data_IF_339982412276
#
_entry.id   IF_339982412276
#
_cell.length_a   1.000
_cell.length_b   1.000
_cell.length_c   1.000
_cell.angle_alpha   90.00
_cell.angle_beta   90.00
_cell.angle_gamma   90.00
#
_symmetry.space_group_name_H-M   'P 1'
#
loop_
_entity.id
_entity.type
_entity.pdbx_description
1 polymer ?
#
# COMPACT_ATOMS: atom_id res chain seq x y z
N UNK A 1 8.84 -24.64 -22.07
CA UNK A 1 8.31 -23.43 -21.31
C UNK A 1 7.64 -22.80 -22.31
N UNK A 2 6.07 -21.92 -21.86
CA UNK A 2 5.28 -20.84 -22.71
C UNK A 2 5.88 -19.66 -22.48
N UNK A 3 6.48 -19.07 -23.68
CA UNK A 3 6.90 -17.99 -24.21
C UNK A 3 6.57 -17.37 -25.63
N UNK A 4 6.41 -15.99 -25.49
CA UNK A 4 6.12 -15.05 -26.84
C UNK A 4 7.07 -15.37 -27.55
N UNK A 5 8.50 -16.18 -27.44
CA UNK A 5 9.69 -15.93 -28.34
C UNK A 5 9.58 -17.28 -28.86
N UNK A 6 8.64 -18.73 -28.00
CA UNK A 6 7.99 -19.31 -28.50
C UNK A 6 7.16 -20.08 -29.53
N UNK A 7 6.35 -18.75 -29.49
CA UNK A 7 5.15 -18.58 -29.50
C UNK A 7 5.30 -18.27 -30.86
N UNK A 8 5.87 -17.32 -31.33
CA UNK A 8 6.70 -16.65 -32.62
C UNK A 8 7.88 -17.59 -33.88
N UNK A 9 8.40 -18.08 -32.78
CA UNK A 9 9.10 -19.35 -33.48
C UNK A 9 8.25 -19.85 -34.10
N UNK A 10 6.99 -20.62 -33.16
CA UNK A 10 6.41 -21.48 -34.16
C UNK A 10 5.26 -20.95 -35.03
N UNK A 11 5.10 -19.45 -35.22
CA UNK A 11 4.63 -19.25 -36.15
C UNK A 11 5.34 -19.12 -37.28
N UNK A 12 6.31 -18.66 -37.03
CA UNK A 12 7.49 -18.62 -38.03
C UNK A 12 7.93 -19.64 -38.82
N UNK A 13 8.00 -20.64 -38.12
CA UNK A 13 8.65 -22.23 -39.01
C UNK A 13 7.29 -22.34 -39.15
N UNK A 14 6.08 -22.38 -39.29
CA UNK A 14 5.05 -23.11 -40.08
C UNK A 14 4.67 -23.63 -41.28
N UNK A 15 5.65 -22.70 -42.28
CA UNK A 15 5.48 -22.79 -43.42
C UNK A 15 6.51 -23.95 -43.34
N UNK A 16 7.40 -24.53 -42.88
CA UNK A 16 8.23 -25.73 -43.16
C UNK A 16 7.29 -26.75 -42.74
N UNK A 17 6.33 -27.34 -43.41
CA UNK A 17 5.97 -28.49 -43.47
C UNK A 17 6.37 -30.09 -42.68
N UNK A 18 7.70 -30.51 -42.84
CA UNK A 18 8.52 -30.83 -42.16
C UNK A 18 8.69 -31.32 -40.58
N UNK A 19 8.30 -29.77 -40.02
CA UNK A 19 8.88 -30.06 -38.80
C UNK A 19 7.18 -29.95 -38.15
N UNK A 20 5.99 -30.02 -38.48
CA UNK A 20 5.14 -29.91 -38.04
C UNK A 20 3.88 -30.99 -38.27
N UNK A 21 4.45 -31.85 -39.31
CA UNK A 21 3.89 -33.11 -39.97
C UNK A 21 4.14 -34.16 -39.04
N UNK A 22 5.19 -34.28 -37.80
CA UNK A 22 5.01 -34.89 -36.55
C UNK A 22 3.56 -34.39 -35.70
N UNK A 23 3.40 -33.27 -35.59
CA UNK A 23 2.81 -32.97 -34.75
C UNK A 23 1.36 -33.07 -34.90
N UNK A 24 1.39 -33.44 -35.99
CA UNK A 24 -0.28 -33.66 -37.02
C UNK A 24 -0.67 -32.67 -37.84
N UNK A 25 -0.01 -31.87 -37.86
CA UNK A 25 -0.31 -30.75 -39.09
C UNK A 25 -0.26 -31.37 -40.57
N UNK A 26 -1.19 -30.74 -41.61
CA UNK A 26 -1.23 -31.40 -43.11
C UNK A 26 -0.04 -30.69 -43.77
N UNK A 27 -0.07 -31.08 -44.80
CA UNK A 27 1.17 -31.09 -46.16
C UNK A 27 0.92 -29.35 -46.48
N UNK A 28 -0.41 -29.01 -46.43
CA UNK A 28 -0.90 -27.42 -46.91
C UNK A 28 -0.10 -26.59 -45.68
N UNK A 29 0.21 -27.04 -44.26
CA UNK A 29 0.56 -26.14 -43.11
C UNK A 29 -0.64 -26.28 -42.21
N UNK A 30 -0.84 -26.08 -40.88
CA UNK A 30 -1.73 -25.77 -39.60
C UNK A 30 -2.03 -24.40 -39.70
N UNK A 31 -3.63 -24.15 -39.37
CA UNK A 31 -3.45 -22.70 -39.19
C UNK A 31 -2.69 -21.87 -38.50
N UNK A 32 -2.73 -20.48 -37.91
CA UNK A 32 -1.95 -19.42 -37.37
C UNK A 32 -2.03 -19.62 -35.66
N UNK A 33 -3.23 -19.91 -35.51
CA UNK A 33 -4.01 -19.85 -34.52
C UNK A 33 -4.60 -21.31 -33.88
N UNK A 34 -3.64 -22.16 -34.06
CA UNK A 34 -3.69 -23.67 -33.54
C UNK A 34 -3.62 -23.86 -32.50
N UNK A 35 -4.20 -24.80 -31.68
CA UNK A 35 -3.97 -24.91 -30.30
C UNK A 35 -2.42 -25.26 -30.02
N UNK A 36 -1.99 -26.37 -30.99
CA UNK A 36 -0.32 -26.57 -30.75
C UNK A 36 0.68 -25.75 -31.48
N UNK A 37 0.24 -24.65 -32.58
CA UNK A 37 1.35 -23.50 -32.73
C UNK A 37 1.59 -22.96 -31.85
N UNK A 38 0.26 -21.87 -31.98
CA UNK A 38 0.67 -20.80 -30.94
C UNK A 38 -0.75 -19.98 -29.98
N UNK A 39 -1.69 -20.96 -29.70
CA UNK A 39 -2.74 -21.24 -29.18
C UNK A 39 -2.03 -21.33 -27.23
N UNK A 40 -1.70 -22.43 -27.29
CA UNK A 40 -1.10 -23.11 -25.78
C UNK A 40 -0.63 -21.97 -24.87
N UNK A 41 0.54 -21.21 -25.94
CA UNK A 41 1.24 -20.07 -25.31
C UNK A 41 0.67 -18.81 -25.24
N UNK A 42 -0.15 -18.28 -25.64
CA UNK A 42 -1.00 -17.31 -26.02
C UNK A 42 -1.94 -17.38 -25.06
N UNK A 43 -3.02 -18.72 -24.71
CA UNK A 43 -3.78 -19.06 -23.56
C UNK A 43 -2.66 -18.84 -22.45
N UNK A 44 -2.04 -19.83 -22.17
CA UNK A 44 -1.25 -19.10 -20.99
C UNK A 44 -0.39 -18.67 -20.49
N UNK A 45 -0.05 -17.37 -21.32
CA UNK A 45 -0.25 -16.08 -21.04
C UNK A 45 -0.82 -15.03 -20.73
N UNK A 46 -2.06 -15.34 -21.32
CA UNK A 46 -3.53 -14.35 -21.37
C UNK A 46 -3.65 -14.63 -20.20
N UNK A 47 -3.97 -16.00 -19.42
CA UNK A 47 -4.46 -16.47 -17.93
C UNK A 47 -3.46 -16.01 -17.28
N UNK A 48 -1.94 -16.21 -17.28
CA UNK A 48 -1.08 -16.07 -16.61
C UNK A 48 -1.15 -14.42 -15.99
N UNK A 49 -1.64 -13.71 -17.09
CA UNK A 49 -1.42 -12.04 -16.65
C UNK A 49 -2.67 -11.47 -16.09
N UNK A 50 -3.81 -12.35 -16.20
CA UNK A 50 -4.82 -11.86 -15.42
C UNK A 50 -4.74 -12.32 -13.81
N UNK A 51 -4.39 -13.24 -13.84
CA UNK A 51 -3.44 -13.96 -12.38
C UNK A 51 -2.50 -13.14 -11.28
N UNK A 52 -1.77 -12.78 -11.99
CA UNK A 52 -0.76 -11.99 -11.74
C UNK A 52 -1.03 -10.78 -11.41
N UNK A 53 -2.07 -9.82 -12.16
CA UNK A 53 -2.72 -8.58 -12.20
C UNK A 53 -3.50 -9.07 -10.84
N UNK A 54 -4.33 -10.06 -10.58
CA UNK A 54 -5.26 -9.67 -9.77
C UNK A 54 -4.62 -10.06 -8.12
N UNK A 55 -3.27 -11.03 -7.89
CA UNK A 55 -2.44 -11.12 -6.98
C UNK A 55 -1.78 -9.54 -6.62
N UNK A 56 -1.70 -9.08 -7.79
CA UNK A 56 -0.56 -7.12 -7.33
C UNK A 56 -2.00 -6.63 -7.13
N UNK A 57 -3.24 -6.65 -7.55
CA UNK A 57 -4.37 -6.07 -7.13
C UNK A 57 -4.61 -6.06 -5.80
N UNK A 58 -5.18 -7.36 -5.14
CA UNK A 58 -5.30 -7.58 -3.70
C UNK A 58 -3.49 -7.78 -3.03
N UNK A 59 -2.49 -7.78 -3.41
CA UNK A 59 -1.25 -7.23 -2.49
C UNK A 59 -1.67 -5.21 -1.90
N UNK A 60 -1.76 -4.73 -3.55
CA UNK A 60 -2.04 -3.68 -3.27
C UNK A 60 -2.92 -2.88 -1.96
N UNK A 61 -4.31 -3.70 -2.04
CA UNK A 61 -5.43 -3.47 -1.77
C UNK A 61 -5.06 -3.54 -0.08
N UNK A 62 -4.21 -4.84 0.22
CA UNK A 62 -3.50 -5.40 1.73
C UNK A 62 -2.65 -4.12 2.23
N UNK A 63 -2.15 -4.02 1.14
CA UNK A 63 -0.80 -2.62 1.44
C UNK A 63 -1.70 -1.80 1.78
N UNK A 64 -2.48 -1.09 1.31
CA UNK A 64 -3.58 0.17 1.05
C UNK A 64 -4.54 0.57 3.04
N UNK A 65 -4.69 -0.86 2.51
CA UNK A 65 -5.59 -0.96 4.20
C UNK A 65 -4.83 -1.00 5.72
N UNK A 66 -4.93 -0.10 6.53
CA UNK A 66 -4.67 0.26 8.12
C UNK A 66 -4.79 -1.52 8.67
N UNK A 67 -5.54 -1.89 8.73
CA UNK A 67 -6.12 -3.04 9.29
C UNK A 67 -4.95 -4.02 9.06
N UNK A 68 -5.03 -4.20 7.05
CA UNK A 68 -3.82 -5.44 7.22
C UNK A 68 -2.88 -5.17 7.59
N UNK A 69 -2.24 -4.04 7.22
CA UNK A 69 -0.88 -3.13 7.36
C UNK A 69 -0.28 -3.57 8.89
N UNK A 70 -1.22 -3.45 9.98
CA UNK A 70 -1.57 -3.71 11.75
C UNK A 70 -1.44 -4.82 11.64
N UNK A 71 -2.23 -5.70 11.51
CA UNK A 71 -2.00 -6.98 11.37
C UNK A 71 -0.40 -7.86 10.37
N UNK A 72 0.04 -7.64 9.62
CA UNK A 72 1.15 -7.83 8.72
C UNK A 72 2.21 -7.34 9.63
N UNK A 73 2.39 -6.06 10.50
CA UNK A 73 3.49 -5.89 11.42
C UNK A 73 4.35 -4.78 10.55
N UNK A 74 3.83 -4.56 9.15
CA UNK A 74 5.10 -3.68 8.10
C UNK A 74 4.31 -2.34 8.97
N UNK A 75 5.43 -1.92 9.45
CA UNK A 75 5.60 -0.72 10.50
C UNK A 75 5.11 -0.93 11.78
N UNK A 76 6.07 -0.64 13.05
CA UNK A 76 6.04 -0.85 14.42
C UNK A 76 5.73 0.45 14.68
N UNK A 77 4.12 0.61 15.14
CA UNK A 77 3.40 1.17 15.68
C UNK A 77 3.80 1.33 17.31
N UNK A 78 5.23 2.40 17.51
CA UNK A 78 5.92 2.03 18.67
C UNK A 78 4.41 2.65 19.49
N UNK A 79 3.73 2.13 20.58
CA UNK A 79 2.98 2.64 21.87
C UNK A 79 3.80 3.46 22.54
N UNK A 80 4.06 4.89 22.65
CA UNK A 80 5.01 5.28 23.50
C UNK A 80 4.13 5.57 24.91
N UNK A 81 4.18 4.76 24.91
CA UNK A 81 3.81 5.04 26.63
C UNK A 81 5.02 5.79 27.52
N UNK A 82 5.49 6.69 27.14
CA UNK A 82 6.74 7.25 28.20
C UNK A 82 5.42 8.16 29.15
N UNK A 83 5.41 8.00 30.10
CA UNK A 83 4.51 8.73 31.51
C UNK A 83 5.39 10.27 30.57
N UNK A 84 4.93 11.28 30.85
CA UNK A 84 5.06 12.70 30.69
C UNK A 84 5.91 13.05 31.67
N UNK A 85 6.76 13.25 31.12
CA UNK A 85 8.05 13.87 31.58
C UNK A 85 7.57 14.98 32.42
N UNK A 86 7.49 15.38 33.82
CA UNK A 86 6.95 16.64 34.18
C UNK A 86 7.94 17.62 34.65
N UNK A 87 8.06 18.41 32.65
CA UNK A 87 8.39 19.45 32.70
C UNK A 87 7.16 20.64 33.42
N UNK A 88 8.13 21.88 34.39
CA UNK A 88 7.49 22.73 34.92
C UNK A 88 6.55 23.61 33.03
N UNK A 89 5.62 23.41 33.31
CA UNK A 89 4.85 24.16 32.37
C UNK A 89 5.21 25.82 32.55
N UNK A 90 5.01 26.32 31.39
CA UNK A 90 4.98 28.50 31.77
C UNK A 90 3.64 28.59 32.40
N UNK A 91 3.67 29.20 33.06
CA UNK A 91 2.89 30.13 33.59
C UNK A 91 1.71 30.28 32.81
N UNK A 92 1.50 30.83 31.64
CA UNK A 92 0.92 31.45 30.54
C UNK A 92 0.71 30.20 29.68
N UNK A 93 0.72 28.83 30.05
CA UNK A 93 0.62 27.55 29.18
C UNK A 93 -0.77 27.33 30.24
N UNK A 94 -0.20 27.08 31.87
CA UNK A 94 -0.74 26.60 32.72
C UNK A 94 -2.39 27.08 32.75
N UNK A 95 -2.69 28.67 32.72
CA UNK A 95 -3.38 29.11 33.00
C UNK A 95 -4.35 29.06 31.38
N UNK A 96 -3.59 28.90 29.83
CA UNK A 96 -4.62 28.85 28.98
C UNK A 96 -5.05 27.06 29.05
N UNK A 97 -4.08 26.30 29.67
CA UNK A 97 -4.88 25.17 30.42
C UNK A 97 -6.15 24.87 30.80
N UNK A 98 -5.97 25.61 31.96
CA UNK A 98 -6.91 25.91 32.89
C UNK A 98 -8.36 26.62 32.46
N UNK A 99 -8.02 27.56 31.55
CA UNK A 99 -9.11 27.94 30.63
C UNK A 99 -9.71 27.41 29.86
N UNK A 100 -8.83 26.50 29.01
CA UNK A 100 -9.87 25.57 28.45
C UNK A 100 -10.16 24.46 28.91
N UNK A 101 -10.14 24.22 29.86
CA UNK A 101 -10.43 22.88 30.69
C UNK A 101 -11.71 23.63 31.54
N UNK A 102 -11.59 24.65 31.78
CA UNK A 102 -12.69 25.01 32.71
C UNK A 102 -14.36 25.45 31.77
N UNK A 103 -14.08 24.91 30.69
CA UNK A 103 -14.97 25.38 29.30
C UNK A 103 -15.02 27.09 29.16
N UNK A 104 -14.09 27.71 29.51
CA UNK A 104 -14.06 29.07 28.95
C UNK A 104 -14.04 29.81 27.99
N UNK A 105 -13.23 28.38 27.26
CA UNK A 105 -12.89 28.85 25.34
C UNK A 105 -14.04 27.80 24.67
N UNK A 106 -15.09 27.27 25.45
CA UNK A 106 -15.98 26.26 24.33
C UNK A 106 -17.02 27.10 23.50
N UNK A 107 -16.88 28.16 23.00
CA UNK A 107 -17.68 29.34 22.40
C UNK A 107 -16.65 29.61 21.47
N UNK A 108 -15.43 29.18 21.42
CA UNK A 108 -14.31 29.76 20.71
C UNK A 108 -14.45 29.10 19.08
N UNK A 109 -14.12 29.50 18.05
CA UNK A 109 -13.85 29.24 16.40
C UNK A 109 -13.38 27.80 16.80
N UNK A 110 -12.15 27.01 17.40
CA UNK A 110 -11.02 26.06 17.39
C UNK A 110 -10.44 26.42 18.93
N UNK A 111 -10.87 24.84 19.67
CA UNK A 111 -10.98 24.64 20.94
C UNK A 111 -9.95 23.36 20.65
N UNK A 112 -8.59 22.99 21.33
CA UNK A 112 -8.00 22.17 21.03
C UNK A 112 -7.67 21.51 22.68
N UNK A 113 -7.63 20.44 22.68
CA UNK A 113 -8.20 19.65 24.56
C UNK A 113 -7.05 18.45 24.18
N UNK A 114 -5.86 18.83 25.04
CA UNK A 114 -4.88 17.49 25.14
C UNK A 114 -4.08 16.94 23.98
N UNK A 115 -4.28 17.74 22.73
CA UNK A 115 -3.78 16.82 21.61
C UNK A 115 -2.05 16.45 22.21
N UNK A 116 -1.83 15.73 21.17
CA UNK A 116 -0.35 14.94 21.85
C UNK A 116 -0.13 14.40 20.27
N UNK A 117 0.89 14.66 19.90
CA UNK A 117 1.66 14.12 18.85
C UNK A 117 3.19 13.47 19.12
N UNK A 118 2.58 11.99 18.27
CA UNK A 118 4.22 11.25 18.45
C UNK A 118 4.75 10.86 17.23
N UNK A 119 5.62 11.17 16.91
CA UNK A 119 6.19 10.50 15.61
C UNK A 119 7.00 9.17 16.24
N UNK A 120 6.65 7.70 15.46
CA UNK A 120 7.35 6.63 15.39
C UNK A 120 9.01 6.77 15.31
N UNK A 121 9.50 6.00 16.15
CA UNK A 121 11.09 5.62 16.32
C UNK A 121 11.32 4.75 14.43
N UNK A 122 12.46 5.23 14.43
CA UNK A 122 12.86 4.20 12.88
C UNK A 122 14.01 3.95 13.51
N UNK A 123 14.83 2.78 12.64
CA UNK A 123 15.59 2.01 13.14
C UNK A 123 16.92 2.01 14.53
N UNK A 124 15.44 1.55 15.90
CA UNK A 124 15.65 1.87 16.93
C UNK A 124 15.74 2.71 17.90
N UNK A 125 15.34 3.99 16.88
CA UNK A 125 15.72 5.31 17.77
C UNK A 125 14.36 5.40 18.60
N UNK A 126 14.19 6.09 19.48
CA UNK A 126 12.60 6.05 20.69
C UNK A 126 11.56 7.04 19.84
N UNK A 127 10.60 6.92 19.92
CA UNK A 127 10.04 7.78 19.27
C UNK A 127 9.98 9.13 19.60
N UNK A 128 9.99 10.37 18.77
CA UNK A 128 9.90 11.20 18.86
C UNK A 128 8.46 12.42 19.16
N UNK A 129 8.20 12.94 20.71
CA UNK A 129 7.10 13.31 20.99
C UNK A 129 7.22 14.90 20.10
N UNK A 130 6.41 15.52 19.38
CA UNK A 130 6.49 16.19 18.89
C UNK A 130 5.45 17.74 19.53
N UNK A 131 4.40 17.23 19.81
CA UNK A 131 3.54 17.90 20.81
C UNK A 131 2.84 16.99 21.75
N UNK A 132 3.49 17.38 23.22
CA UNK A 132 3.10 16.92 24.52
C UNK A 132 2.04 17.68 24.85
N UNK A 133 0.38 17.46 25.10
CA UNK A 133 -0.50 17.73 25.88
C UNK A 133 -0.47 19.20 25.61
N UNK A 134 -0.93 19.55 24.62
CA UNK A 134 -1.48 20.84 24.12
C UNK A 134 -2.68 21.45 24.29
N UNK A 135 -3.32 22.58 24.75
CA UNK A 135 -4.40 23.15 25.07
C UNK A 135 -4.45 24.49 24.28
N UNK A 136 -5.31 24.85 24.00
CA UNK A 136 -5.35 26.07 22.92
C UNK A 136 -6.70 26.63 22.86
N UNK A 137 -7.32 27.65 22.89
CA UNK A 137 -8.49 28.39 22.12
C UNK A 137 -8.57 29.49 21.15
N UNK A 138 -9.30 29.36 20.13
CA UNK A 138 -8.83 30.77 18.88
C UNK A 138 -10.41 31.76 19.22
N UNK A 139 -10.46 32.66 19.47
CA UNK A 139 -11.61 33.33 19.45
C UNK A 139 -11.86 33.68 17.70
N UNK A 140 -12.85 34.02 17.49
CA UNK A 140 -13.53 34.33 15.78
C UNK A 140 -12.74 35.59 15.53
N UNK A 141 -11.78 35.70 14.66
CA UNK A 141 -11.22 36.88 14.08
C UNK A 141 -9.83 37.17 14.38
N UNK A 142 -9.40 36.32 15.08
CA UNK A 142 -8.05 35.90 15.52
C UNK A 142 -7.26 35.24 14.41
#
# INVERSE_FOLDING_TARGET
NFCLADALTNLVTRSNPGLWMSQGCPLEGCAPYELKITGYDLLYMGVGSIVWFLITLVLELALATPKVRALLRIGTVVNSQRPPQARPLDRHVQLEKERVLNGDADEEMVVLKGIRKVYPGRYGLPPKVAVEDMYFGIPEGE
#
